data_IF_169766460693
#
_entry.id   IF_169766460693
#
_cell.length_a   1.000
_cell.length_b   1.000
_cell.length_c   1.000
_cell.angle_alpha   90.00
_cell.angle_beta   90.00
_cell.angle_gamma   90.00
#
_symmetry.space_group_name_H-M   'P 1'
#
loop_
_entity.id
_entity.type
_entity.pdbx_description
1 polymer ?
#
# COMPACT_ATOMS: atom_id res chain seq x y z
N UNK A 1 -53.30 43.36 26.49
CA UNK A 1 -52.40 41.57 26.21
C UNK A 1 -51.10 41.57 25.82
N UNK A 2 -50.39 40.76 26.91
CA UNK A 2 -49.30 40.77 26.89
C UNK A 2 -48.39 39.63 26.18
N UNK A 3 -47.65 39.94 24.80
CA UNK A 3 -47.04 38.45 24.24
C UNK A 3 -45.83 38.45 24.80
N UNK A 4 -45.72 37.85 25.30
CA UNK A 4 -44.30 36.58 25.91
C UNK A 4 -44.11 36.09 24.99
N UNK A 5 -43.02 36.38 23.54
CA UNK A 5 -41.96 36.22 23.01
C UNK A 5 -41.11 35.12 23.02
N UNK A 6 -41.23 33.87 22.92
CA UNK A 6 -39.99 33.00 24.27
C UNK A 6 -39.20 33.01 22.99
N UNK A 7 -37.73 33.47 22.75
CA UNK A 7 -36.41 33.30 22.25
C UNK A 7 -35.90 31.60 22.28
N UNK A 8 -36.37 31.25 21.38
CA UNK A 8 -35.58 29.53 21.56
C UNK A 8 -34.12 29.93 21.04
N UNK A 9 -33.25 29.90 21.70
CA UNK A 9 -32.13 29.94 21.80
C UNK A 9 -31.53 28.54 21.32
N UNK A 10 -30.89 28.62 20.28
CA UNK A 10 -29.98 27.29 19.29
C UNK A 10 -28.89 27.23 20.04
N UNK A 11 -29.05 26.07 20.35
CA UNK A 11 -27.37 25.47 20.74
C UNK A 11 -27.05 24.91 19.67
N UNK A 12 -26.08 25.51 19.07
CA UNK A 12 -25.20 24.89 18.44
C UNK A 12 -24.71 24.10 19.11
N UNK A 13 -24.00 22.61 19.09
CA UNK A 13 -22.67 22.13 19.16
C UNK A 13 -21.60 22.75 18.73
N UNK A 14 -20.72 22.86 19.67
CA UNK A 14 -19.50 23.02 19.32
C UNK A 14 -19.26 22.82 18.03
N UNK A 15 -18.43 22.50 16.80
CA UNK A 15 -17.74 21.78 15.87
C UNK A 15 -16.53 21.39 16.87
N UNK A 16 -16.67 20.67 17.56
CA UNK A 16 -15.25 20.37 18.20
C UNK A 16 -13.88 19.75 17.27
N UNK A 17 -13.32 20.41 17.01
CA UNK A 17 -11.95 20.10 15.99
C UNK A 17 -12.08 18.78 16.40
N UNK A 18 -11.47 17.77 15.26
CA UNK A 18 -11.73 16.54 14.89
C UNK A 18 -10.39 15.95 15.66
N UNK A 19 -10.58 15.39 17.06
CA UNK A 19 -9.52 15.20 18.21
C UNK A 19 -9.86 13.51 17.94
N UNK A 20 -8.79 13.14 18.08
CA UNK A 20 -8.86 11.31 18.13
C UNK A 20 -8.47 10.95 19.67
N UNK A 21 -8.52 10.36 20.05
CA UNK A 21 -8.38 9.54 21.41
C UNK A 21 -8.24 8.51 21.36
N UNK A 22 -7.13 7.87 22.13
CA UNK A 22 -6.98 6.67 22.43
C UNK A 22 -7.28 6.34 23.81
N UNK A 23 -8.52 5.14 23.47
CA UNK A 23 -9.47 4.48 25.41
C UNK A 23 -8.50 3.01 25.56
N UNK A 24 -7.97 3.41 26.27
CA UNK A 24 -8.00 1.69 26.93
C UNK A 24 -9.31 1.64 27.73
N UNK A 25 -9.46 0.19 27.69
CA UNK A 25 -10.03 -0.74 28.41
C UNK A 25 -9.47 -2.15 28.53
N UNK A 26 -9.06 -2.50 29.49
CA UNK A 26 -8.47 -3.55 29.98
C UNK A 26 -7.12 -3.72 29.39
N UNK A 27 -6.82 -4.31 28.38
CA UNK A 27 -5.95 -5.30 27.41
C UNK A 27 -6.74 -4.35 25.71
N UNK A 28 -7.90 -4.21 25.81
CA UNK A 28 -8.28 -3.64 24.99
C UNK A 28 -7.82 -1.90 23.98
N UNK A 29 -7.72 -1.44 23.07
CA UNK A 29 -7.11 -0.55 22.54
C UNK A 29 -8.18 -0.09 21.72
N UNK A 30 -8.87 1.24 21.88
CA UNK A 30 -9.64 1.89 20.20
C UNK A 30 -9.26 3.45 20.26
N UNK A 31 -9.20 3.27 18.77
CA UNK A 31 -9.03 4.53 18.58
C UNK A 31 -10.38 5.77 18.21
N UNK A 32 -11.15 6.39 18.64
CA UNK A 32 -11.88 7.07 18.23
C UNK A 32 -12.33 8.78 18.34
N UNK A 33 -13.16 9.05 17.32
CA UNK A 33 -13.38 10.80 17.36
C UNK A 33 -14.52 11.69 18.42
N UNK A 34 -14.80 10.73 19.27
CA UNK A 34 -15.68 10.89 20.61
C UNK A 34 -14.92 10.69 21.92
N UNK A 35 -15.03 11.46 22.94
CA UNK A 35 -14.16 11.04 24.37
C UNK A 35 -14.54 9.82 24.80
N UNK A 36 -13.60 9.53 25.47
CA UNK A 36 -13.69 8.13 25.91
C UNK A 36 -14.58 7.95 27.03
N UNK A 37 -15.50 6.74 27.39
CA UNK A 37 -16.03 6.63 28.38
C UNK A 37 -15.22 7.34 29.97
N UNK A 38 -13.95 6.81 30.01
CA UNK A 38 -13.13 7.37 31.17
C UNK A 38 -11.99 8.17 30.18
N UNK A 39 -10.86 8.35 31.32
CA UNK A 39 -10.04 8.93 31.22
C UNK A 39 -9.22 8.77 29.89
N UNK A 40 -9.09 9.20 28.91
CA UNK A 40 -8.41 8.72 27.49
C UNK A 40 -6.65 8.66 27.79
N UNK A 41 -6.38 7.61 27.16
CA UNK A 41 -4.78 7.55 27.44
C UNK A 41 -3.55 8.00 26.70
N UNK A 42 -4.05 8.90 25.78
CA UNK A 42 -3.71 9.86 24.70
C UNK A 42 -4.94 10.63 23.83
N UNK A 43 -4.68 12.12 23.71
CA UNK A 43 -5.67 12.77 22.64
C UNK A 43 -4.67 13.59 21.67
N UNK A 44 -5.09 13.34 20.37
CA UNK A 44 -4.41 13.91 19.08
C UNK A 44 -5.41 15.17 18.53
N UNK A 45 -4.75 16.11 17.96
CA UNK A 45 -5.66 17.29 17.54
C UNK A 45 -5.66 16.34 15.92
N UNK A 46 -7.00 16.06 15.30
CA UNK A 46 -6.62 15.62 13.46
C UNK A 46 -6.90 17.05 12.72
N UNK A 47 -5.86 18.13 13.16
CA UNK A 47 -5.71 18.91 11.90
C UNK A 47 -5.30 18.23 10.47
N UNK A 48 -6.77 18.72 9.62
CA UNK A 48 -6.97 18.38 8.14
C UNK A 48 -6.12 19.05 7.40
N UNK A 49 -5.15 18.08 6.47
CA UNK A 49 -4.12 18.73 5.60
C UNK A 49 -4.98 19.50 4.66
N UNK A 50 -4.49 20.95 4.31
CA UNK A 50 -4.87 21.77 3.06
C UNK A 50 -4.79 21.28 2.34
N UNK A 51 -5.56 20.89 1.59
CA UNK A 51 -5.81 20.99 -0.07
C UNK A 51 -4.47 21.31 -0.49
N UNK A 52 -3.56 20.57 -1.41
CA UNK A 52 -2.92 20.81 -2.62
C UNK A 52 -2.76 22.40 -3.13
N UNK A 53 -1.92 23.32 -2.68
CA UNK A 53 -2.35 24.47 -4.13
C UNK A 53 -1.79 23.93 -5.33
N UNK A 54 -2.49 24.77 -6.89
CA UNK A 54 -2.40 24.28 -7.95
C UNK A 54 -0.79 24.10 -8.08
N UNK A 55 -0.13 24.65 -7.49
CA UNK A 55 1.74 25.22 -8.40
C UNK A 55 2.34 23.33 -7.88
N UNK A 56 1.77 22.82 -6.57
CA UNK A 56 2.13 21.68 -5.56
C UNK A 56 1.18 20.50 -6.67
N UNK A 57 -0.12 20.63 -7.19
CA UNK A 57 -0.46 19.74 -8.33
C UNK A 57 0.35 19.66 -9.50
N UNK A 58 0.78 20.49 -9.92
CA UNK A 58 1.55 20.79 -11.04
C UNK A 58 2.71 20.23 -10.89
N UNK A 59 3.32 20.45 -9.55
CA UNK A 59 4.81 19.70 -9.48
C UNK A 59 4.76 18.32 -9.19
N UNK A 60 4.07 17.94 -8.65
CA UNK A 60 3.20 16.29 -8.76
C UNK A 60 2.97 15.65 -9.85
N UNK A 61 1.99 16.28 -10.55
CA UNK A 61 1.93 15.80 -12.11
C UNK A 61 3.21 15.74 -12.85
N UNK A 62 4.06 16.65 -12.74
CA UNK A 62 5.52 16.25 -13.51
C UNK A 62 6.44 15.52 -12.54
N UNK A 63 6.44 14.98 -11.81
CA UNK A 63 6.85 14.21 -10.60
C UNK A 63 6.43 12.46 -11.35
N UNK A 64 5.20 12.37 -11.55
CA UNK A 64 4.31 11.96 -12.23
C UNK A 64 4.91 10.88 -13.66
N UNK A 65 4.91 11.89 -14.60
CA UNK A 65 4.86 11.81 -16.22
C UNK A 65 6.83 11.44 -15.91
N UNK A 66 7.52 11.78 -15.35
CA UNK A 66 8.99 11.46 -15.19
C UNK A 66 8.88 10.13 -15.08
N UNK A 67 8.56 9.93 -13.86
CA UNK A 67 8.43 8.19 -13.59
C UNK A 67 7.74 7.58 -13.84
N UNK A 68 7.05 7.71 -14.81
CA UNK A 68 6.17 7.02 -16.28
C UNK A 68 6.75 6.84 -17.31
N UNK A 69 7.84 7.65 -18.08
CA UNK A 69 9.32 7.34 -18.78
C UNK A 69 9.93 6.56 -18.46
N UNK A 70 10.22 6.59 -17.11
CA UNK A 70 11.78 5.81 -16.82
C UNK A 70 11.41 4.77 -16.38
N UNK A 71 10.06 4.63 -15.80
CA UNK A 71 9.14 3.22 -16.35
C UNK A 71 8.72 2.36 -17.39
N UNK A 72 8.57 3.33 -18.49
CA UNK A 72 8.11 2.32 -19.93
C UNK A 72 9.86 1.85 -20.03
N UNK A 73 10.88 3.21 -20.27
CA UNK A 73 12.14 2.98 -20.81
C UNK A 73 12.85 1.76 -19.92
N UNK A 74 12.44 1.41 -18.48
CA UNK A 74 12.84 0.32 -17.92
C UNK A 74 12.20 -1.25 -18.25
N UNK A 75 11.28 -0.86 -18.86
CA UNK A 75 9.90 -1.89 -19.18
C UNK A 75 10.85 -2.61 -20.96
N UNK A 76 10.90 -1.33 -21.34
CA UNK A 76 11.24 -1.78 -22.81
C UNK A 76 12.99 -1.99 -22.96
N UNK A 77 13.68 -1.78 -22.33
CA UNK A 77 14.85 -2.63 -21.79
C UNK A 77 15.12 -3.49 -21.36
N UNK A 78 14.15 -3.96 -20.57
CA UNK A 78 13.98 -5.28 -20.03
C UNK A 78 12.99 -6.71 -20.88
N UNK A 79 12.56 -5.98 -21.58
CA UNK A 79 12.20 -6.16 -23.19
C UNK A 79 12.79 -6.99 -23.67
N UNK A 80 13.73 -5.86 -24.28
CA UNK A 80 14.90 -5.98 -25.24
C UNK A 80 16.31 -6.65 -24.63
N UNK A 81 16.28 -7.03 -23.50
CA UNK A 81 17.38 -8.04 -22.33
C UNK A 81 16.67 -9.32 -22.06
N UNK A 82 15.56 -9.74 -22.62
CA UNK A 82 14.41 -10.75 -22.69
C UNK A 82 15.10 -11.85 -24.10
N UNK A 83 16.05 -12.77 -23.99
CA UNK A 83 15.98 -13.71 -24.74
C UNK A 83 14.88 -14.09 -25.54
N UNK A 84 14.50 -13.84 -27.22
CA UNK A 84 13.84 -13.81 -28.15
C UNK A 84 14.08 -15.78 -27.81
N UNK A 85 13.13 -16.42 -27.99
CA UNK A 85 13.10 -17.71 -28.02
C UNK A 85 13.95 -18.35 -29.37
N UNK A 86 14.93 -18.23 -29.47
CA UNK A 86 15.20 -19.13 -30.37
C UNK A 86 14.87 -20.55 -30.79
N UNK A 87 14.54 -20.95 -32.08
CA UNK A 87 14.12 -22.38 -32.12
C UNK A 87 15.19 -23.28 -31.78
N UNK A 88 15.93 -23.22 -30.25
CA UNK A 88 16.66 -24.33 -29.89
C UNK A 88 16.30 -25.44 -29.36
N UNK A 89 16.48 -26.84 -29.65
CA UNK A 89 16.42 -27.83 -29.27
C UNK A 89 16.16 -28.00 -27.79
N UNK A 90 15.16 -27.40 -27.02
CA UNK A 90 14.96 -27.24 -25.49
C UNK A 90 14.08 -28.65 -25.41
N UNK A 91 14.34 -29.06 -24.79
CA UNK A 91 13.24 -30.58 -24.37
C UNK A 91 12.34 -29.98 -23.70
N UNK A 92 10.62 -29.61 -23.96
CA UNK A 92 9.61 -28.76 -23.31
C UNK A 92 9.79 -29.40 -22.27
N UNK A 93 10.22 -30.81 -21.86
CA UNK A 93 10.01 -31.25 -21.06
C UNK A 93 10.96 -30.72 -19.52
N UNK A 94 12.04 -30.59 -19.89
CA UNK A 94 13.27 -30.15 -19.13
C UNK A 94 12.98 -28.79 -18.22
N UNK A 95 12.18 -27.92 -19.13
CA UNK A 95 11.93 -26.40 -18.45
C UNK A 95 10.70 -26.83 -18.09
N UNK A 96 9.59 -27.42 -18.14
CA UNK A 96 8.61 -27.44 -16.97
C UNK A 96 8.90 -28.36 -16.27
N UNK A 97 9.75 -29.52 -15.80
CA UNK A 97 10.07 -30.24 -14.69
C UNK A 97 10.96 -29.04 -13.55
N UNK A 98 11.48 -28.39 -14.26
CA UNK A 98 12.09 -27.16 -13.70
C UNK A 98 11.14 -26.39 -12.89
N UNK A 99 10.29 -25.74 -13.56
CA UNK A 99 9.16 -24.75 -12.80
C UNK A 99 8.29 -25.74 -12.39
N UNK A 100 7.87 -26.72 -12.47
CA UNK A 100 7.28 -27.33 -11.38
C UNK A 100 8.02 -28.09 -10.13
N UNK A 101 9.19 -28.24 -10.18
CA UNK A 101 10.04 -27.99 -8.72
C UNK A 101 10.28 -26.56 -8.23
N UNK A 102 10.65 -25.73 -8.75
CA UNK A 102 10.78 -24.02 -8.14
C UNK A 102 9.18 -24.11 -7.34
N UNK A 103 7.82 -24.17 -8.16
CA UNK A 103 6.69 -23.83 -7.43
C UNK A 103 6.56 -25.09 -5.89
N UNK A 104 6.94 -26.58 -6.38
CA UNK A 104 6.93 -27.49 -5.12
C UNK A 104 7.86 -26.81 -4.26
N UNK A 105 8.74 -26.52 -4.36
CA UNK A 105 9.89 -25.96 -3.17
C UNK A 105 9.42 -24.05 -2.78
N UNK A 106 9.09 -23.45 -3.42
CA UNK A 106 7.79 -22.18 -2.78
C UNK A 106 6.89 -22.34 -2.01
N UNK A 107 6.38 -23.39 -2.43
CA UNK A 107 5.02 -24.11 -1.58
C UNK A 107 5.04 -24.39 -0.18
N UNK A 108 7.05 -25.68 -0.45
CA UNK A 108 7.00 -25.96 1.47
C UNK A 108 7.82 -25.08 1.73
N UNK A 109 8.16 -23.88 1.46
CA UNK A 109 8.67 -22.75 2.10
C UNK A 109 7.67 -21.67 2.82
N UNK A 110 6.68 -21.88 2.08
CA UNK A 110 5.36 -20.64 2.53
C UNK A 110 6.00 -19.20 2.75
N UNK A 111 6.11 -18.69 3.70
CA UNK A 111 6.61 -17.60 3.89
C UNK A 111 7.99 -17.56 4.56
N UNK A 112 8.48 -18.49 5.03
CA UNK A 112 10.15 -18.55 4.86
C UNK A 112 10.68 -18.42 3.77
N UNK A 113 10.61 -17.57 2.88
CA UNK A 113 11.67 -17.61 1.29
C UNK A 113 12.66 -16.46 1.59
N UNK A 114 13.88 -16.81 1.61
CA UNK A 114 14.93 -16.19 1.82
C UNK A 114 15.37 -15.84 0.02
N UNK A 115 15.44 -14.50 -0.35
CA UNK A 115 16.06 -13.64 -1.05
C UNK A 115 17.12 -14.88 -1.65
N UNK A 116 18.16 -15.78 -1.04
CA UNK A 116 19.61 -16.09 -1.80
C UNK A 116 18.28 -17.37 -2.49
N UNK A 117 17.11 -18.06 -1.38
CA UNK A 117 16.11 -19.18 -2.07
C UNK A 117 15.73 -18.98 -3.26
N UNK A 118 14.76 -18.02 -3.65
CA UNK A 118 14.41 -17.52 -4.73
C UNK A 118 15.73 -17.06 -5.67
N UNK A 119 16.72 -16.64 -6.23
CA UNK A 119 18.05 -16.58 -6.44
C UNK A 119 18.07 -17.80 -7.84
N UNK A 120 18.66 -18.97 -6.23
CA UNK A 120 19.18 -20.13 -6.86
C UNK A 120 17.93 -20.83 -7.67
N UNK A 121 16.58 -20.92 -7.00
CA UNK A 121 15.80 -21.56 -8.01
C UNK A 121 15.37 -20.71 -9.73
N UNK A 122 15.35 -19.74 -9.56
CA UNK A 122 15.25 -18.93 -10.69
C UNK A 122 16.40 -18.86 -11.83
N UNK A 123 17.55 -19.49 -11.23
CA UNK A 123 18.63 -19.79 -11.86
C UNK A 123 18.76 -21.21 -12.66
N UNK A 124 18.34 -22.03 -11.58
CA UNK A 124 18.00 -23.35 -12.44
C UNK A 124 17.02 -23.33 -13.52
N UNK A 125 15.70 -22.68 -12.93
CA UNK A 125 14.50 -22.33 -14.53
C UNK A 125 15.13 -21.60 -15.32
N UNK A 126 16.31 -20.59 -15.06
CA UNK A 126 16.93 -20.18 -16.37
C UNK A 126 17.66 -20.92 -17.43
N UNK A 127 19.03 -21.56 -16.37
CA UNK A 127 19.50 -22.94 -17.10
C UNK A 127 18.91 -23.98 -18.04
N UNK A 128 17.54 -24.53 -17.19
CA UNK A 128 17.01 -25.51 -17.76
C UNK A 128 15.82 -24.99 -19.25
N UNK A 129 15.89 -23.83 -19.37
CA UNK A 129 14.62 -23.40 -19.95
C UNK A 129 15.39 -22.34 -21.24
N UNK A 130 16.64 -22.21 -21.03
CA UNK A 130 17.85 -21.50 -22.12
C UNK A 130 17.65 -22.27 -23.11
#
# INVERSE_FOLDING_TARGET
MKRWIWVLVAFCPAANAQQVYKCVSGKDVSYQSSPCAGPAAKTWDAVPVPEPSNAEQWRRYRIRQELQRRYASDRAATAARMPTPMPGNNSPDACAAAKAHQQAVLAAAGIRRTHDLLRALDEQVTRACR
#
